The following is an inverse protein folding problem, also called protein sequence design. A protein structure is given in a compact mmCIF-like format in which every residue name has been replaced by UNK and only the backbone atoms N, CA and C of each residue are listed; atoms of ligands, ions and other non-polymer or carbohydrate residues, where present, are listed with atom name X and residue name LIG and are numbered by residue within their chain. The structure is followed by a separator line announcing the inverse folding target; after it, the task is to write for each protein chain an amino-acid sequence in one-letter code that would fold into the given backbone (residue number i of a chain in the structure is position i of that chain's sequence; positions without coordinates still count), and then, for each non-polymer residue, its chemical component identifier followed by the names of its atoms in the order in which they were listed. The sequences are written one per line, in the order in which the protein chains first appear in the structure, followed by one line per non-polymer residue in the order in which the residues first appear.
data_IF_837477636443
#
_entry.id   IF_837477636443
#
_cell.length_a   1.000
_cell.length_b   1.000
_cell.length_c   1.000
_cell.angle_alpha   90.00
_cell.angle_beta   90.00
_cell.angle_gamma   90.00
#
_symmetry.space_group_name_H-M   'P 1'
#
loop_
_entity.id
_entity.type
_entity.pdbx_description
1 polymer ?
#
# COMPACT_ATOMS: atom_id res chain seq x y z
N UNK A 1 -4.88 10.71 23.69
CA UNK A 1 -3.79 9.58 23.50
C UNK A 1 -4.43 7.76 23.19
N UNK A 2 -5.75 7.89 23.04
CA UNK A 2 -6.40 6.81 22.62
C UNK A 2 -5.61 6.33 21.18
N UNK A 3 -6.23 7.06 20.46
CA UNK A 3 -5.89 7.20 18.44
C UNK A 3 -4.52 6.80 18.39
N UNK A 4 -3.16 6.72 19.28
CA UNK A 4 -1.77 6.31 18.79
C UNK A 4 -2.01 5.02 19.26
N UNK A 5 -2.24 4.87 20.63
CA UNK A 5 -2.46 3.22 21.11
C UNK A 5 -3.21 2.14 19.89
N UNK A 6 -4.57 2.84 19.54
CA UNK A 6 -5.16 2.24 18.32
C UNK A 6 -4.22 2.17 17.37
N UNK A 7 -3.84 3.09 16.74
CA UNK A 7 -3.12 3.25 15.85
C UNK A 7 -1.46 1.81 15.24
N UNK A 8 -0.93 1.87 16.73
CA UNK A 8 -0.07 1.10 16.96
C UNK A 8 -0.45 -0.29 17.20
N UNK A 9 -1.43 -0.66 17.71
CA UNK A 9 -1.70 -1.81 17.95
C UNK A 9 -2.22 -2.63 16.65
N UNK A 10 -3.15 -1.82 15.54
CA UNK A 10 -3.56 -2.24 14.43
C UNK A 10 -2.76 -2.10 13.32
N UNK A 11 -1.54 -1.17 13.74
CA UNK A 11 -0.22 -1.28 12.68
C UNK A 11 0.36 -2.84 13.01
N UNK A 12 0.69 -3.26 14.55
CA UNK A 12 1.47 -4.19 14.73
C UNK A 12 0.99 -5.49 14.51
N UNK A 13 -0.43 -5.40 14.43
CA UNK A 13 -1.61 -6.54 13.78
C UNK A 13 -1.13 -6.54 12.76
N UNK A 14 -1.19 -5.74 11.58
CA UNK A 14 -1.20 -6.19 10.07
C UNK A 14 0.23 -6.49 9.91
N UNK A 15 1.10 -5.85 9.99
CA UNK A 15 2.75 -6.73 10.00
C UNK A 15 2.48 -7.81 10.80
N UNK A 16 1.97 -8.11 11.82
CA UNK A 16 2.05 -9.68 11.77
C UNK A 16 1.05 -10.18 10.66
N UNK A 17 0.40 -10.32 10.45
CA UNK A 17 -0.61 -11.03 9.46
C UNK A 17 -0.10 -10.87 8.19
N UNK A 18 0.12 -9.86 7.41
CA UNK A 18 0.16 -9.73 5.79
C UNK A 18 1.87 -10.08 5.67
N UNK A 19 3.02 -9.84 7.02
CA UNK A 19 4.30 -9.85 6.44
C UNK A 19 4.51 -11.31 7.11
N UNK A 20 4.54 -11.19 8.43
CA UNK A 20 4.82 -12.27 9.16
C UNK A 20 3.60 -14.06 8.64
N UNK A 21 2.50 -14.14 8.65
CA UNK A 21 1.99 -15.40 7.64
C UNK A 21 1.87 -15.18 6.37
N UNK A 22 2.03 -14.35 5.94
CA UNK A 22 1.57 -13.98 4.19
C UNK A 22 3.50 -14.83 3.64
N UNK A 23 4.14 -14.36 4.22
CA UNK A 23 5.56 -14.80 3.45
C UNK A 23 6.07 -16.15 3.62
N UNK A 24 5.16 -17.26 4.03
CA UNK A 24 5.33 -18.70 4.85
C UNK A 24 5.33 -19.63 3.42
N UNK A 25 5.80 -20.54 3.18
CA UNK A 25 5.03 -21.57 2.09
C UNK A 25 4.95 -22.73 2.56
N UNK A 26 5.02 -23.06 4.10
CA UNK A 26 5.16 -24.92 4.26
C UNK A 26 4.45 -24.67 6.23
N UNK A 27 3.25 -25.16 6.43
CA UNK A 27 2.90 -25.32 7.50
C UNK A 27 3.14 -25.92 8.64
N UNK A 28 4.70 -26.37 9.35
CA UNK A 28 4.86 -27.00 10.25
C UNK A 28 6.30 -26.52 10.93
N UNK A 29 5.82 -26.25 12.38
CA UNK A 29 6.78 -25.68 13.42
C UNK A 29 6.64 -24.29 14.22
N UNK A 30 5.26 -24.68 15.37
CA UNK A 30 4.49 -23.61 16.00
C UNK A 30 5.66 -22.84 16.98
N UNK A 31 6.69 -22.93 18.18
CA UNK A 31 7.03 -22.54 18.73
C UNK A 31 8.39 -21.75 18.59
N UNK A 32 9.41 -22.03 17.31
CA UNK A 32 9.89 -21.50 16.37
C UNK A 32 9.32 -20.33 15.77
N UNK A 33 8.69 -20.59 15.64
CA UNK A 33 7.31 -19.49 14.61
C UNK A 33 7.29 -18.06 15.38
N UNK A 34 6.75 -17.86 16.74
CA UNK A 34 6.23 -16.87 17.35
C UNK A 34 7.77 -16.27 17.97
N UNK A 35 8.91 -16.63 18.03
CA UNK A 35 10.24 -15.98 18.45
C UNK A 35 10.59 -15.21 16.88
N UNK A 36 10.41 -16.13 15.71
CA UNK A 36 11.01 -15.25 14.67
C UNK A 36 9.81 -14.44 14.02
N UNK A 37 8.59 -14.33 14.62
CA UNK A 37 7.95 -13.24 13.97
C UNK A 37 8.10 -12.31 15.02
N UNK A 38 8.00 -11.85 16.13
CA UNK A 38 8.65 -11.84 16.86
C UNK A 38 10.02 -10.88 16.57
N UNK A 39 10.98 -11.63 16.24
CA UNK A 39 12.59 -11.17 15.82
C UNK A 39 12.02 -9.88 14.63
N UNK A 40 11.02 -10.43 13.46
CA UNK A 40 11.08 -9.06 12.04
C UNK A 40 9.98 -8.21 13.00
N UNK A 41 9.19 -8.37 13.93
CA UNK A 41 8.46 -7.70 14.05
C UNK A 41 9.42 -6.28 14.89
N UNK A 42 10.54 -6.73 16.17
CA UNK A 42 11.38 -5.96 16.33
C UNK A 42 12.18 -5.21 15.56
N UNK A 43 13.17 -5.92 14.32
CA UNK A 43 13.68 -5.46 13.56
C UNK A 43 12.86 -4.22 12.87
N UNK A 44 11.74 -4.16 12.51
CA UNK A 44 10.86 -3.27 11.91
C UNK A 44 10.67 -2.64 12.84
N UNK A 45 10.61 -2.69 13.86
CA UNK A 45 10.64 -1.32 15.31
C UNK A 45 11.66 -0.85 15.29
N UNK A 46 12.59 -1.70 15.51
CA UNK A 46 13.85 -0.61 15.42
C UNK A 46 14.17 0.39 14.41
N UNK A 47 13.99 -0.45 13.12
CA UNK A 47 14.40 0.43 11.90
C UNK A 47 13.16 1.98 11.83
N UNK A 48 12.15 1.76 12.79
CA UNK A 48 11.16 2.96 12.23
C UNK A 48 11.88 3.83 13.65
N UNK A 49 11.95 3.24 14.84
CA UNK A 49 12.67 4.20 16.23
C UNK A 49 13.97 5.30 15.49
N UNK A 50 15.16 4.42 15.12
CA UNK A 50 15.87 5.03 13.96
C UNK A 50 15.73 5.93 12.68
N UNK A 51 14.82 5.56 11.96
CA UNK A 51 14.12 7.02 11.63
C UNK A 51 12.99 7.89 11.91
N UNK A 52 12.47 7.43 13.05
CA UNK A 52 12.48 8.56 13.72
C UNK A 52 13.05 9.86 14.11
N UNK A 53 14.39 9.42 14.98
CA UNK A 53 15.31 9.63 15.31
C UNK A 53 16.04 11.19 14.09
N UNK A 54 15.99 10.46 12.80
CA UNK A 54 16.63 11.49 11.70
C UNK A 54 14.98 12.44 11.81
N UNK A 55 13.79 12.81 12.56
CA UNK A 55 12.92 13.34 11.72
C UNK A 55 13.18 14.91 12.15
N UNK A 56 13.95 15.27 12.89
CA UNK A 56 14.51 16.60 13.49
C UNK A 56 15.44 17.03 12.42
N UNK A 57 15.93 16.65 10.96
CA UNK A 57 16.89 17.67 10.09
C UNK A 57 15.22 17.64 8.82
N UNK A 58 13.95 17.30 9.03
CA UNK A 58 12.78 17.42 8.12
C UNK A 58 11.83 18.83 7.92
N UNK A 59 12.81 19.46 7.36
CA UNK A 59 12.07 20.81 7.58
C UNK A 59 10.67 20.84 6.54
N UNK A 60 10.04 21.67 7.62
CA UNK A 60 8.30 21.92 6.77
C UNK A 60 7.93 21.94 7.98
N UNK A 61 6.01 21.62 7.86
CA UNK A 61 5.34 21.61 8.81
C UNK A 61 5.14 20.23 8.74
N UNK A 62 5.01 19.71 10.32
CA UNK A 62 4.91 18.22 10.48
C UNK A 62 3.58 17.65 9.77
N UNK A 63 2.24 18.33 9.79
CA UNK A 63 1.14 18.19 9.03
C UNK A 63 1.06 18.15 7.64
N UNK A 64 1.80 19.11 7.09
CA UNK A 64 2.33 19.37 5.57
C UNK A 64 3.08 17.59 5.16
N UNK A 65 3.92 17.07 5.73
CA UNK A 65 4.92 16.08 5.78
C UNK A 65 3.82 14.75 6.36
N UNK A 66 3.14 14.55 7.42
CA UNK A 66 2.39 13.86 7.64
C UNK A 66 1.54 13.78 6.68
N UNK A 67 0.92 14.34 5.73
CA UNK A 67 -0.10 14.60 5.04
C UNK A 67 0.30 13.87 3.77
N UNK A 68 1.43 13.86 3.40
CA UNK A 68 2.18 13.68 1.70
C UNK A 68 2.49 12.41 1.89
N UNK A 69 2.74 12.19 3.28
CA UNK A 69 3.18 10.36 3.50
C UNK A 69 2.08 9.12 3.07
N UNK A 70 0.97 9.93 4.10
CA UNK A 70 -0.14 9.33 4.49
C UNK A 70 -1.04 9.16 2.93
N UNK A 71 -1.21 9.99 2.03
CA UNK A 71 -1.71 10.34 0.52
C UNK A 71 -0.90 9.44 -0.14
N UNK A 72 0.63 9.48 -0.56
CA UNK A 72 1.38 8.59 -1.12
C UNK A 72 0.79 7.20 -1.10
N UNK A 73 0.13 6.95 0.10
CA UNK A 73 0.25 5.23 0.30
C UNK A 73 -1.42 5.26 0.25
N UNK A 74 -2.27 5.99 0.76
CA UNK A 74 -3.66 5.47 1.47
C UNK A 74 -3.98 5.81 -0.77
N UNK A 75 -3.42 6.55 -1.70
CA UNK A 75 -4.30 6.64 -3.07
C UNK A 75 -4.14 5.44 -3.58
N UNK A 76 -2.94 4.83 -3.93
CA UNK A 76 -2.50 3.54 -4.55
C UNK A 76 -3.52 2.52 -3.62
N UNK A 77 -3.46 2.44 -2.55
CA UNK A 77 -4.44 1.49 -2.25
C UNK A 77 -6.01 1.27 -2.29
N UNK A 78 -6.55 2.53 -1.92
CA UNK A 78 -7.78 2.70 -2.45
C UNK A 78 -7.84 2.87 -4.15
N UNK A 79 -7.16 3.05 -4.90
CA UNK A 79 -7.45 3.27 -6.37
C UNK A 79 -7.28 1.50 -6.78
N UNK A 80 -6.45 0.85 -5.66
CA UNK A 80 -6.63 -1.01 -6.33
C UNK A 80 -7.87 -1.48 -5.57
N UNK A 81 -8.51 -0.65 -4.32
CA UNK A 81 -9.73 -1.25 -4.06
C UNK A 81 -10.78 -0.81 -4.26
N UNK A 82 -11.01 0.43 -5.33
CA UNK A 82 -11.67 0.52 -6.51
C UNK A 82 -12.08 0.07 -7.78
N UNK A 83 -10.85 -0.04 -8.38
CA UNK A 83 -10.60 -1.28 -9.57
C UNK A 83 -11.08 -3.00 -8.85
N UNK A 84 -10.68 -3.47 -8.18
CA UNK A 84 -11.61 -4.18 -7.74
C UNK A 84 -12.58 -4.62 -7.67
N UNK A 85 -13.83 -3.21 -6.77
CA UNK A 85 -14.79 -3.44 -6.97
C UNK A 85 -15.78 -3.03 -7.86
N UNK A 86 -15.39 -1.75 -8.44
CA UNK A 86 -16.10 -1.52 -9.80
C UNK A 86 -15.71 -1.94 -11.23
N UNK A 87 -14.65 -2.01 -10.95
CA UNK A 87 -13.67 -2.72 -12.39
C UNK A 87 -14.04 -4.13 -12.95
N UNK A 88 -15.28 -4.80 -13.49
CA UNK A 88 -15.43 -6.07 -13.50
C UNK A 88 -14.44 -6.35 -14.27
N UNK A 89 -14.16 -6.60 -15.58
CA UNK A 89 -12.38 -6.49 -16.05
C UNK A 89 -11.49 -6.32 -15.56
N UNK A 90 -11.03 -5.67 -14.26
CA UNK A 90 -9.84 -5.16 -13.64
C UNK A 90 -9.09 -6.02 -14.09
N UNK A 91 -7.94 -6.73 -14.58
CA UNK A 91 -6.47 -7.03 -14.53
C UNK A 91 -5.44 -7.25 -13.63
N UNK A 92 -4.99 -8.06 -13.11
CA UNK A 92 -4.00 -8.02 -11.96
C UNK A 92 -2.71 -6.84 -12.47
N UNK A 93 -2.30 -6.90 -13.74
CA UNK A 93 -1.55 -6.36 -14.57
C UNK A 93 -1.94 -5.15 -14.79
N UNK A 94 -3.10 -4.70 -15.09
CA UNK A 94 -3.31 -3.36 -15.52
C UNK A 94 -3.69 -2.76 -13.85
N UNK A 95 -3.76 -3.47 -12.81
CA UNK A 95 -4.48 -2.79 -11.74
C UNK A 95 -2.79 -2.53 -11.22
N UNK A 96 -1.67 -3.17 -11.07
CA UNK A 96 -0.45 -2.85 -10.14
C UNK A 96 0.32 -2.15 -11.15
N UNK A 97 0.10 -2.13 -12.64
CA UNK A 97 0.78 -1.16 -13.52
C UNK A 97 0.06 0.50 -13.74
N UNK A 98 -1.62 0.54 -13.11
CA UNK A 98 -2.35 1.61 -12.71
C UNK A 98 -1.68 2.10 -11.39
N UNK A 99 -1.10 1.10 -10.35
CA UNK A 99 -1.12 1.93 -8.74
C UNK A 99 0.06 2.68 -8.61
N UNK A 100 1.28 1.83 -9.84
CA UNK A 100 2.67 2.38 -10.60
C UNK A 100 2.74 3.43 -10.83
N UNK A 101 1.49 3.59 -11.67
CA UNK A 101 1.55 5.54 -12.83
C UNK A 101 1.08 6.34 -11.09
N UNK A 102 -0.38 6.11 -10.85
CA UNK A 102 -1.13 6.51 -10.03
C UNK A 102 0.19 6.89 -8.46
N UNK A 103 1.08 6.55 -7.98
CA UNK A 103 2.08 6.29 -7.46
C UNK A 103 3.24 7.21 -7.36
N UNK A 104 3.45 7.33 -9.05
CA UNK A 104 4.68 7.94 -9.71
C UNK A 104 4.13 9.87 -9.77
N UNK A 105 2.46 9.80 -10.14
CA UNK A 105 1.94 10.97 -10.21
C UNK A 105 1.52 11.70 -9.33
N UNK A 106 1.31 10.59 -7.81
CA UNK A 106 1.46 11.37 -6.67
C UNK A 106 2.60 11.88 -5.83
N UNK A 107 3.92 11.47 -5.97
CA UNK A 107 4.62 11.64 -5.79
C UNK A 107 5.58 13.04 -7.06
N UNK A 108 4.94 12.88 -8.12
CA UNK A 108 5.39 14.62 -8.93
C UNK A 108 4.84 15.50 -8.23
N UNK A 109 3.30 14.88 -7.94
CA UNK A 109 2.91 16.22 -7.32
C UNK A 109 3.03 16.84 -6.12
N UNK A 110 3.00 16.26 -4.93
CA UNK A 110 3.78 16.39 -3.66
C UNK A 110 5.27 16.88 -3.74
N UNK A 111 5.87 16.23 -4.10
CA UNK A 111 7.56 16.77 -4.54
C UNK A 111 7.76 17.85 -5.70
N UNK A 112 6.42 18.29 -6.40
CA UNK A 112 6.83 19.09 -7.19
C UNK A 112 7.12 20.60 -6.65
N UNK A 113 6.94 21.24 -6.00
CA UNK A 113 7.42 22.24 -5.11
C UNK A 113 9.37 22.12 -4.50
N UNK A 114 9.76 21.09 -3.94
CA UNK A 114 10.94 20.78 -3.81
C UNK A 114 12.01 20.98 -5.15
N UNK A 115 11.28 20.21 -6.39
CA UNK A 115 12.03 19.92 -7.28
C UNK A 115 12.29 21.08 -8.78
N UNK A 116 10.79 21.97 -8.32
CA UNK A 116 10.60 23.15 -9.30
C UNK A 116 10.51 24.53 -8.68
N UNK A 117 10.78 24.57 -7.51
CA UNK A 117 10.75 25.98 -6.74
C UNK A 117 9.50 26.50 -7.01
N UNK A 118 8.65 26.28 -7.66
CA UNK A 118 7.68 27.21 -7.62
C UNK A 118 6.51 26.83 -6.53
N UNK A 119 5.60 27.70 -6.68
CA UNK A 119 4.13 26.96 -5.56
C UNK A 119 3.31 26.31 -6.56
N UNK A 120 3.87 24.75 -6.69
CA UNK A 120 2.33 24.10 -7.26
C UNK A 120 1.70 23.78 -6.84
N UNK A 121 0.54 22.92 -7.83
CA UNK A 121 -0.69 22.81 -7.26
C UNK A 121 -0.61 22.52 -6.02
N UNK A 122 -1.78 22.59 -4.76
CA UNK A 122 -2.09 22.22 -3.65
C UNK A 122 -1.98 20.54 -3.44
N UNK A 123 -1.20 20.26 -2.24
CA UNK A 123 -1.09 18.75 -1.92
C UNK A 123 -2.49 18.26 -2.02
N UNK A 124 -3.70 18.98 -1.70
CA UNK A 124 -5.13 18.58 -1.60
C UNK A 124 -5.78 18.24 -3.13
N UNK A 125 -5.08 18.22 -4.22
CA UNK A 125 -5.36 17.68 -5.68
C UNK A 125 -4.11 16.86 -5.74
N UNK A 126 -3.29 16.19 -5.45
CA UNK A 126 -2.65 15.56 -5.35
C UNK A 126 -3.41 13.85 -5.34
N UNK A 127 -4.32 13.98 -4.18
CA UNK A 127 -4.93 12.88 -3.97
C UNK A 127 -5.86 12.42 -5.16
N UNK A 128 -7.04 13.51 -5.41
CA UNK A 128 -8.29 13.02 -6.63
C UNK A 128 -7.27 12.88 -8.10
N UNK A 129 -5.72 13.73 -8.57
CA UNK A 129 -5.12 13.58 -9.71
C UNK A 129 -4.35 12.25 -10.02
N UNK A 130 -3.65 11.56 -8.81
CA UNK A 130 -3.23 10.82 -8.97
C UNK A 130 -4.41 9.09 -8.60
N UNK A 131 -5.36 9.18 -8.20
CA UNK A 131 -6.23 8.48 -8.18
C UNK A 131 -6.90 8.19 -9.58
N UNK A 132 -7.09 9.60 -10.54
CA UNK A 132 -7.79 9.57 -11.46
C UNK A 132 -6.76 8.90 -12.86
N UNK A 133 -5.52 9.48 -12.42
CA UNK A 133 -3.96 8.96 -13.12
C UNK A 133 -4.26 7.04 -13.17
N UNK A 134 -4.04 7.35 -11.70
CA UNK A 134 -4.15 4.97 -11.30
C UNK A 134 -5.54 4.59 -12.38
N UNK A 135 -6.71 5.25 -12.29
CA UNK A 135 -7.86 4.74 -12.37
C UNK A 135 -7.49 5.00 -14.08
N UNK A 136 -7.40 5.45 -14.70
CA UNK A 136 -7.60 5.95 -16.36
C UNK A 136 -6.80 4.85 -16.87
N UNK A 137 -5.30 4.94 -16.09
CA UNK A 137 -4.18 3.74 -17.00
C UNK A 137 -4.05 2.29 -16.21
N UNK A 138 -5.28 2.09 -15.41
CA UNK A 138 -5.49 1.03 -14.75
C UNK A 138 -6.93 0.53 -16.15
N UNK A 139 -7.31 0.91 -16.36
CA UNK A 139 -8.30 0.75 -16.91
C UNK A 139 -8.05 0.44 -18.43
N UNK A 140 -7.06 1.70 -19.13
CA UNK A 140 -6.62 1.26 -20.28
C UNK A 140 -5.88 0.12 -20.58
N UNK A 141 -4.80 -0.34 -19.49
CA UNK A 141 -4.04 -1.17 -19.67
C UNK A 141 -5.30 -2.92 -19.28
N UNK A 142 -5.89 -2.45 -18.64
CA UNK A 142 -7.00 -3.98 -18.77
C UNK A 142 -7.76 -3.94 -19.70
N UNK A 143 -8.28 -2.81 -20.65
CA UNK A 143 -8.58 -3.76 -22.12
C UNK A 143 -7.33 -4.20 -22.81
N UNK A 144 -6.38 -4.34 -22.39
CA UNK A 144 -5.13 -4.79 -23.06
C UNK A 144 -5.26 -6.39 -22.84
N UNK A 145 -6.10 -7.45 -23.32
CA UNK A 145 -6.22 -8.81 -23.06
C UNK A 145 -4.40 -9.23 -23.02
N UNK A 146 -4.32 -9.36 -22.11
CA UNK A 146 -2.43 -9.71 -21.43
C UNK A 146 -3.02 -10.04 -19.75
N UNK A 147 -3.11 -11.00 -19.47
CA UNK A 147 -2.99 -12.16 -18.56
C UNK A 147 -4.61 -12.81 -18.29
N UNK A 148 -4.13 -14.22 -18.20
CA UNK A 148 -5.27 -14.94 -17.63
C UNK A 148 -6.14 -14.99 -16.61
N UNK A 149 -7.83 -15.33 -16.58
CA UNK A 149 -8.62 -15.03 -15.76
C UNK A 149 -7.98 -16.02 -14.69
N UNK A 150 -8.18 -16.28 -13.27
CA UNK A 150 -8.15 -17.13 -12.27
C UNK A 150 -9.29 -18.39 -12.28
N UNK A 151 -9.16 -18.84 -13.43
CA UNK A 151 -10.08 -20.03 -13.39
C UNK A 151 -10.17 -20.67 -12.48
N UNK A 152 -11.16 -20.43 -10.92
CA UNK A 152 -11.58 -21.03 -9.95
C UNK A 152 -11.91 -22.71 -10.98
N UNK A 153 -10.42 -23.32 -10.18
CA UNK A 153 -11.31 -25.01 -10.78
C UNK A 153 -12.13 -25.63 -9.75
N UNK A 154 -13.26 -26.29 -9.83
CA UNK A 154 -14.44 -27.01 -9.58
C UNK A 154 -13.62 -27.92 -8.20
N UNK A 155 -12.28 -28.15 -8.41
CA UNK A 155 -11.80 -28.98 -7.27
C UNK A 155 -11.62 -28.35 -5.86
N UNK A 156 -11.18 -26.62 -5.67
CA UNK A 156 -11.24 -26.14 -4.79
C UNK A 156 -12.70 -26.02 -3.99
N UNK A 157 -14.14 -25.89 -4.92
CA UNK A 157 -15.15 -26.04 -3.95
C UNK A 157 -15.83 -27.08 -3.38
N UNK A 158 -15.02 -28.39 -3.96
CA UNK A 158 -15.64 -29.61 -3.48
C UNK A 158 -14.47 -30.07 -1.90
N UNK A 159 -13.53 -29.25 -1.78
CA UNK A 159 -13.26 -29.95 -0.21
C UNK A 159 -13.47 -29.26 1.42
N UNK A 160 -14.69 -28.57 0.93
CA UNK A 160 -14.75 -27.23 2.10
C UNK A 160 -16.14 -27.79 2.76
N UNK A 161 -16.61 -28.77 1.51
CA UNK A 161 -18.02 -28.90 2.83
C UNK A 161 -18.09 -30.66 3.34
N UNK A 162 -16.71 -31.43 3.63
CA UNK A 162 -16.32 -32.78 4.05
C UNK A 162 -16.25 -32.67 5.64
#
# INVERSE_FOLDING_TARGET
MSSLSSGLNSSCSVVAVDFIDRFRKTPNDDLNHVRRARIISVVIGVVVVVMSTFVGAVQGNMLEIAFKVVNLLVAPLFGLFFMAMFVRWATPLGTIVGAAVGLTVACGINYWKELTGTQGISFLWAMPLSLLAQVAVGMVVSLLPIGRRPEVKPEDLIVKDS
#
